data_IF_863752478715
#
_entry.id   IF_863752478715
#
_cell.length_a   1.000
_cell.length_b   1.000
_cell.length_c   1.000
_cell.angle_alpha   90.00
_cell.angle_beta   90.00
_cell.angle_gamma   90.00
#
_symmetry.space_group_name_H-M   'P 1'
#
loop_
_entity.id
_entity.type
_entity.pdbx_description
1 polymer ?
#
# COMPACT_ATOMS: atom_id res chain seq x y z
N UNK A 1 6.62 -37.69 12.03
CA UNK A 1 6.63 -37.05 10.64
C UNK A 1 5.80 -35.99 10.69
N UNK A 2 6.96 -34.63 9.83
CA UNK A 2 6.13 -33.16 9.55
C UNK A 2 6.35 -33.83 7.90
N UNK A 3 4.67 -33.61 7.67
CA UNK A 3 4.79 -32.73 5.99
C UNK A 3 4.83 -31.34 5.60
N UNK A 4 5.65 -31.27 5.05
CA UNK A 4 5.52 -29.95 4.53
C UNK A 4 5.15 -29.88 2.72
N UNK A 5 4.20 -29.14 2.90
CA UNK A 5 3.48 -29.07 1.23
C UNK A 5 4.31 -27.78 0.65
N UNK A 6 5.01 -27.71 0.16
CA UNK A 6 5.12 -26.27 -0.58
C UNK A 6 4.81 -26.20 -2.14
N UNK A 7 3.69 -25.20 -2.47
CA UNK A 7 3.12 -25.26 -3.11
C UNK A 7 3.72 -23.98 -4.04
N UNK A 8 4.61 -25.27 -4.74
CA UNK A 8 5.48 -23.94 -6.28
C UNK A 8 4.40 -23.42 -7.01
N UNK A 9 4.45 -21.94 -7.10
CA UNK A 9 3.95 -20.99 -7.87
C UNK A 9 4.90 -20.86 -9.33
N UNK A 10 3.98 -21.66 -10.39
CA UNK A 10 5.30 -21.38 -11.65
C UNK A 10 4.75 -20.02 -12.49
N UNK A 11 4.17 -19.05 -11.63
CA UNK A 11 3.90 -17.41 -12.15
C UNK A 11 3.39 -16.03 -11.10
N UNK A 12 3.21 -14.99 -11.59
CA UNK A 12 2.87 -14.32 -10.47
C UNK A 12 1.17 -14.56 -9.37
N UNK A 13 1.49 -14.46 -8.10
CA UNK A 13 0.88 -14.78 -6.91
C UNK A 13 0.08 -13.70 -6.87
N UNK A 14 0.27 -12.58 -6.90
CA UNK A 14 -0.55 -11.39 -6.74
C UNK A 14 -0.13 -10.10 -7.92
N UNK A 15 -1.22 -8.98 -7.62
CA UNK A 15 -0.85 -7.58 -8.38
C UNK A 15 -1.00 -6.65 -7.27
N UNK A 16 -0.39 -5.81 -7.14
CA UNK A 16 -0.25 -4.99 -6.33
C UNK A 16 -0.18 -3.64 -7.05
N UNK A 17 -1.68 -2.45 -6.56
CA UNK A 17 -1.64 -1.23 -7.17
C UNK A 17 -1.20 -0.22 -6.28
N UNK A 18 -1.06 0.80 -6.99
CA UNK A 18 -0.36 2.44 -5.95
C UNK A 18 -1.53 3.27 -6.87
N UNK A 19 -2.11 3.97 -5.65
CA UNK A 19 -2.70 5.55 -6.32
C UNK A 19 -1.96 6.45 -5.17
N UNK A 20 -1.97 7.68 -5.87
CA UNK A 20 -1.26 8.87 -5.26
C UNK A 20 -2.56 9.72 -5.64
N UNK A 21 -2.96 10.86 -4.51
CA UNK A 21 -4.04 12.21 -4.31
C UNK A 21 -3.14 13.22 -5.47
N UNK A 22 -3.16 13.46 -6.47
CA UNK A 22 -3.01 14.57 -7.32
C UNK A 22 -3.43 16.03 -7.16
N UNK A 23 -2.60 17.49 -7.64
CA UNK A 23 -3.37 18.23 -7.29
C UNK A 23 -4.77 18.40 -7.88
N UNK A 24 -5.57 18.65 -7.07
CA UNK A 24 -7.19 19.00 -6.89
C UNK A 24 -8.00 17.45 -6.57
N UNK A 25 -7.05 16.37 -5.36
CA UNK A 25 -8.03 15.38 -5.05
C UNK A 25 -8.48 14.17 -6.04
N UNK A 26 -7.80 14.35 -7.06
CA UNK A 26 -8.07 12.84 -8.02
C UNK A 26 -7.06 12.08 -7.63
N UNK A 27 -7.69 10.70 -7.53
CA UNK A 27 -6.61 9.26 -7.76
C UNK A 27 -6.18 9.07 -8.48
N UNK A 28 -4.93 8.92 -8.69
CA UNK A 28 -4.20 8.31 -9.68
C UNK A 28 -3.55 7.08 -9.40
N UNK A 29 -3.74 6.32 -10.03
CA UNK A 29 -2.97 4.87 -10.15
C UNK A 29 -1.30 5.21 -11.21
N UNK A 30 -0.89 4.73 -10.23
CA UNK A 30 0.54 4.83 -10.66
C UNK A 30 1.13 3.56 -11.19
N UNK A 31 1.34 3.77 -12.52
CA UNK A 31 1.82 2.64 -13.56
C UNK A 31 3.03 1.79 -13.06
N UNK A 32 3.97 2.68 -12.75
CA UNK A 32 5.18 2.62 -12.41
C UNK A 32 5.98 2.83 -11.24
N UNK A 33 5.49 1.67 -10.21
CA UNK A 33 5.87 2.32 -9.00
C UNK A 33 7.16 2.29 -8.49
N UNK A 34 7.88 3.74 -7.67
CA UNK A 34 9.16 3.49 -8.19
C UNK A 34 9.73 2.48 -6.71
N UNK A 35 8.75 1.72 -5.59
CA UNK A 35 9.15 0.91 -4.97
C UNK A 35 7.69 0.16 -4.40
N UNK A 36 8.03 -1.26 -4.72
CA UNK A 36 7.10 -2.20 -4.51
C UNK A 36 7.37 -2.58 -2.63
N UNK A 37 7.76 -2.09 -2.27
CA UNK A 37 8.41 -2.23 -0.70
C UNK A 37 7.74 -1.70 -0.15
N UNK A 38 6.72 -1.15 1.10
CA UNK A 38 6.16 -0.43 1.74
C UNK A 38 6.79 0.76 2.77
N UNK A 39 7.91 1.12 2.39
CA UNK A 39 8.47 1.99 2.47
C UNK A 39 8.81 3.69 1.77
N UNK A 40 8.55 4.77 2.66
CA UNK A 40 8.64 6.19 1.88
C UNK A 40 10.16 5.54 0.81
N UNK A 41 9.70 6.06 0.50
CA UNK A 41 11.03 5.60 -1.29
C UNK A 41 12.22 5.73 -0.28
N UNK A 42 13.30 5.66 -0.28
CA UNK A 42 14.81 5.92 0.11
C UNK A 42 14.71 7.29 -0.83
N UNK A 43 14.56 7.21 -2.25
CA UNK A 43 14.66 8.33 -2.98
C UNK A 43 13.94 9.07 -3.44
N UNK A 44 12.49 9.61 -2.15
CA UNK A 44 12.44 10.67 -2.87
C UNK A 44 12.73 11.83 -1.94
N UNK A 45 13.74 12.06 -1.78
CA UNK A 45 14.51 13.21 -1.18
C UNK A 45 14.69 13.25 -2.23
N UNK A 46 15.37 12.60 -3.81
CA UNK A 46 15.67 12.98 -5.01
C UNK A 46 15.10 13.75 -6.09
N UNK A 47 13.55 13.29 -5.71
CA UNK A 47 12.75 13.81 -7.22
C UNK A 47 12.03 14.54 -6.77
N UNK A 48 11.54 15.03 -5.81
CA UNK A 48 11.04 16.26 -4.88
C UNK A 48 10.38 16.98 -3.74
N UNK A 49 9.26 17.42 -3.04
CA UNK A 49 9.20 17.48 -1.90
C UNK A 49 8.04 16.46 -2.03
N UNK A 50 7.83 15.91 -0.64
CA UNK A 50 7.30 14.56 -0.17
C UNK A 50 5.48 14.58 -0.92
N UNK A 51 5.22 15.81 -0.48
CA UNK A 51 3.68 15.93 -0.71
C UNK A 51 2.63 15.66 -2.05
N UNK A 52 3.21 15.67 -3.27
CA UNK A 52 2.97 16.01 -4.45
C UNK A 52 2.20 14.19 -4.44
N UNK A 53 3.40 13.18 -4.04
CA UNK A 53 3.24 12.07 -4.85
C UNK A 53 3.31 10.99 -3.93
N UNK A 54 2.95 11.20 -2.89
CA UNK A 54 2.97 10.02 -1.66
C UNK A 54 2.09 9.05 -2.04
N UNK A 55 1.80 7.77 -2.26
CA UNK A 55 1.12 6.58 -2.01
C UNK A 55 -0.38 6.94 -0.96
N UNK A 56 -1.01 6.99 -0.86
CA UNK A 56 -2.29 6.75 -0.13
C UNK A 56 -3.36 6.03 -0.32
N UNK A 57 -2.97 4.86 -1.01
CA UNK A 57 -3.77 3.79 -1.33
C UNK A 57 -2.92 2.52 -1.96
N UNK A 58 -3.66 1.36 -1.68
CA UNK A 58 -2.65 0.21 -2.10
C UNK A 58 -3.89 -1.15 -2.18
N UNK A 59 -3.96 -1.69 -2.81
CA UNK A 59 -4.31 -2.58 -3.75
C UNK A 59 -3.91 -3.70 -3.77
N UNK A 60 -4.54 -5.02 -2.82
CA UNK A 60 -3.29 -6.22 -3.56
C UNK A 60 -4.73 -7.54 -4.12
N UNK A 61 -4.40 -8.12 -5.58
CA UNK A 61 -5.49 -9.15 -6.01
C UNK A 61 -4.49 -10.07 -6.21
N UNK A 62 -5.17 -11.08 -5.11
CA UNK A 62 -4.65 -12.49 -5.42
C UNK A 62 -5.12 -13.43 -6.99
N UNK A 63 -4.11 -12.93 -7.61
CA UNK A 63 -3.83 -13.28 -8.96
C UNK A 63 -4.62 -15.03 -9.50
N UNK A 64 -3.78 -15.84 -8.57
CA UNK A 64 -3.85 -17.55 -8.38
C UNK A 64 -5.39 -17.93 -7.52
N UNK A 65 -6.09 -16.71 -6.95
CA UNK A 65 -6.89 -17.12 -6.19
C UNK A 65 -7.96 -15.44 -6.68
N UNK A 66 -8.88 -15.76 -7.55
CA UNK A 66 -9.81 -14.66 -7.96
C UNK A 66 -10.92 -14.42 -7.23
N UNK A 67 -10.96 -15.31 -6.11
CA UNK A 67 -12.40 -15.20 -5.58
C UNK A 67 -12.12 -14.24 -4.24
N UNK A 68 -10.95 -14.38 -3.79
CA UNK A 68 -10.40 -13.55 -2.83
C UNK A 68 -10.31 -12.19 -2.64
N UNK A 69 -10.75 -11.97 -1.30
CA UNK A 69 -11.04 -10.58 -1.23
C UNK A 69 -9.94 -9.95 -1.70
N UNK A 70 -10.16 -8.30 -2.76
CA UNK A 70 -9.08 -7.70 -2.71
C UNK A 70 -8.73 -6.57 -1.70
N UNK A 71 -7.61 -6.82 -1.12
CA UNK A 71 -7.10 -6.22 0.11
C UNK A 71 -6.87 -4.83 -0.04
N UNK A 72 -6.87 -3.77 1.11
CA UNK A 72 -6.94 -2.29 0.81
C UNK A 72 -6.16 -2.38 1.96
N UNK A 73 -5.30 -0.95 1.92
CA UNK A 73 -4.23 -0.20 2.86
C UNK A 73 -4.62 0.95 2.06
N UNK A 74 -4.38 2.03 3.45
CA UNK A 74 -4.80 3.62 3.16
C UNK A 74 -3.70 3.76 4.30
N UNK A 75 -2.74 4.89 3.69
CA UNK A 75 -1.92 5.16 3.79
C UNK A 75 -2.28 7.32 4.01
N UNK A 76 -1.60 7.09 5.71
CA UNK A 76 -1.91 8.47 6.25
C UNK A 76 -0.75 9.38 6.83
N UNK A 77 -0.04 10.55 5.90
CA UNK A 77 1.12 11.02 6.49
C UNK A 77 1.37 12.25 7.29
N UNK A 78 1.85 12.60 8.09
CA UNK A 78 2.21 13.85 8.69
C UNK A 78 3.46 14.29 8.11
N UNK A 79 3.39 15.38 7.89
CA UNK A 79 5.04 16.42 7.44
C UNK A 79 5.82 17.64 8.35
N UNK A 80 6.81 17.59 8.52
CA UNK A 80 7.49 18.48 9.21
C UNK A 80 6.71 19.69 8.04
N UNK A 81 7.23 20.91 8.58
CA UNK A 81 7.64 22.73 7.97
C UNK A 81 8.08 22.44 6.94
N UNK A 82 9.61 21.78 6.78
CA UNK A 82 9.94 21.53 4.86
C UNK A 82 9.92 20.87 4.37
N UNK A 83 8.39 19.93 4.87
CA UNK A 83 8.20 19.10 3.15
C UNK A 83 8.66 17.49 3.66
N UNK A 84 8.83 17.29 4.80
CA UNK A 84 9.75 15.75 5.18
C UNK A 84 8.43 15.02 6.14
N UNK A 85 8.12 13.93 5.49
CA UNK A 85 7.30 12.71 6.27
C UNK A 85 8.02 12.26 7.58
N UNK A 86 7.47 12.90 8.90
CA UNK A 86 7.38 12.41 10.01
C UNK A 86 6.70 11.40 10.75
N UNK A 87 5.66 10.74 9.96
CA UNK A 87 4.77 10.15 10.57
C UNK A 87 4.01 9.21 9.41
N UNK A 88 3.86 7.97 9.15
CA UNK A 88 3.09 7.45 8.32
C UNK A 88 2.17 6.64 9.25
N UNK A 89 0.72 6.43 9.07
CA UNK A 89 -0.13 5.37 9.43
C UNK A 89 -0.57 4.85 8.37
N UNK A 90 -0.96 3.47 8.32
CA UNK A 90 -1.24 2.67 7.40
C UNK A 90 -2.13 2.01 7.87
N UNK A 91 -3.68 2.03 7.81
CA UNK A 91 -4.58 1.21 7.70
C UNK A 91 -5.13 0.19 6.56
N UNK A 92 -4.95 -1.51 7.70
CA UNK A 92 -5.00 -2.52 6.80
C UNK A 92 -6.28 -2.76 6.57
N UNK A 93 -6.96 -3.24 5.89
CA UNK A 93 -8.20 -3.70 5.45
C UNK A 93 -8.82 -5.07 4.75
N UNK A 94 -9.17 -5.87 5.66
CA UNK A 94 -8.44 -7.42 4.48
C UNK A 94 -9.32 -7.55 3.97
N UNK A 95 -10.82 -6.78 3.77
CA UNK A 95 -11.88 -7.08 2.82
C UNK A 95 -11.87 -6.02 1.77
N UNK A 96 -11.01 -5.17 1.58
CA UNK A 96 -10.75 -4.29 0.86
C UNK A 96 -11.56 -2.69 1.30
N UNK A 97 -11.58 -1.96 0.22
CA UNK A 97 -12.70 -0.70 0.39
C UNK A 97 -14.14 -0.46 1.47
N UNK A 98 -14.65 -1.71 1.27
CA UNK A 98 -15.90 -1.76 1.30
C UNK A 98 -15.86 -2.27 3.07
N UNK A 99 -17.32 -2.48 3.56
CA UNK A 99 -17.52 -3.24 4.73
C UNK A 99 -16.65 -4.08 5.48
N UNK A 100 -15.34 -4.30 6.09
CA UNK A 100 -14.79 -5.06 7.12
C UNK A 100 -15.43 -5.69 8.40
N UNK A 101 -17.04 -5.43 8.12
CA UNK A 101 -17.51 -6.04 9.88
C UNK A 101 -17.71 -7.10 10.03
N UNK A 102 -16.93 -7.70 11.40
CA UNK A 102 -16.38 -9.18 11.68
C UNK A 102 -14.88 -9.22 11.28
N UNK A 103 -14.77 -8.38 10.57
CA UNK A 103 -13.24 -8.45 10.74
C UNK A 103 -11.96 -7.64 10.76
N UNK A 104 -11.20 -7.55 11.66
CA UNK A 104 -9.83 -6.76 12.22
C UNK A 104 -9.42 -5.95 11.22
N UNK A 105 -9.39 -4.96 11.27
CA UNK A 105 -8.43 -3.81 10.71
C UNK A 105 -7.35 -3.14 11.28
N UNK A 106 -6.33 -3.57 10.91
CA UNK A 106 -4.86 -3.50 11.27
C UNK A 106 -4.67 -1.82 11.56
N UNK A 107 -3.87 -0.91 12.41
CA UNK A 107 -3.76 0.04 12.29
C UNK A 107 -2.15 0.46 12.90
N UNK A 108 -1.11 0.38 11.70
CA UNK A 108 0.46 0.31 11.96
C UNK A 108 0.74 2.03 11.63
N UNK A 109 1.77 2.35 12.67
CA UNK A 109 2.33 3.74 12.83
C UNK A 109 3.70 3.76 12.76
N UNK A 110 4.36 4.42 11.59
CA UNK A 110 5.68 3.77 11.02
C UNK A 110 5.96 5.84 11.72
N UNK A 111 7.21 6.03 12.53
CA UNK A 111 7.69 7.13 12.71
C UNK A 111 9.10 7.31 12.04
N UNK A 112 9.63 8.38 11.26
CA UNK A 112 10.65 8.60 10.62
C UNK A 112 12.10 9.68 11.08
#
# INVERSE_FOLDING_TARGET
MRTITVHESSGPVSQLAFSYVGPGGALTEDKCPLNPEIGLDRYLRIYGKFSDLLVREITVSQLNAPNQPITYSKLTYATNADGYVTTRVTEYHPLGKGSNVNVQTTIDVLKY
#
